data_IF_892670783241
#
_entry.id   IF_892670783241
#
_cell.length_a   1.000
_cell.length_b   1.000
_cell.length_c   1.000
_cell.angle_alpha   90.00
_cell.angle_beta   90.00
_cell.angle_gamma   90.00
#
_symmetry.space_group_name_H-M   'P 1'
#
loop_
_entity.id
_entity.type
_entity.pdbx_description
1 polymer ?
#
# COMPACT_ATOMS: atom_id res chain seq x y z
N UNK A 1 -3.92 -18.13 -26.04
CA UNK A 1 -2.98 -18.26 -24.07
C UNK A 1 -2.71 -17.10 -24.35
N UNK A 2 -3.83 -16.24 -23.62
CA UNK A 2 -3.54 -14.70 -22.72
C UNK A 2 -2.75 -14.59 -21.67
N UNK A 3 -1.14 -14.36 -22.27
CA UNK A 3 -0.18 -14.12 -20.99
C UNK A 3 -0.74 -12.59 -20.41
N UNK A 4 -1.50 -13.08 -18.79
CA UNK A 4 -2.35 -11.98 -17.97
C UNK A 4 -1.00 -11.68 -17.46
N UNK A 5 -0.52 -10.39 -17.84
CA UNK A 5 0.84 -9.72 -17.32
C UNK A 5 0.06 -9.22 -15.52
N UNK A 6 1.21 -9.59 -14.78
CA UNK A 6 1.23 -10.08 -13.55
C UNK A 6 1.40 -8.32 -12.79
N UNK A 7 1.88 -7.12 -13.83
CA UNK A 7 2.59 -6.27 -13.15
C UNK A 7 1.94 -5.15 -13.20
N UNK A 8 0.10 -5.45 -13.00
CA UNK A 8 -1.00 -4.14 -12.90
C UNK A 8 -1.14 -4.05 -11.18
N UNK A 9 -0.53 -5.06 -10.52
CA UNK A 9 -0.83 -4.50 -9.13
C UNK A 9 -0.02 -4.26 -8.03
N UNK A 10 1.58 -4.26 -8.71
CA UNK A 10 2.43 -3.81 -7.82
C UNK A 10 2.73 -2.47 -7.70
N UNK A 11 1.97 -2.09 -8.04
CA UNK A 11 2.82 -0.52 -8.76
C UNK A 11 1.31 0.57 -8.66
N UNK A 12 0.44 0.57 -7.43
CA UNK A 12 -1.22 1.50 -7.94
C UNK A 12 -0.27 3.07 -8.09
N UNK A 13 -0.06 3.20 -9.58
CA UNK A 13 0.51 4.19 -10.38
C UNK A 13 -0.47 5.45 -9.77
N UNK A 14 -1.90 5.40 -9.35
CA UNK A 14 -2.50 6.47 -8.86
C UNK A 14 -2.40 7.28 -7.45
N UNK A 15 -1.26 6.54 -6.53
CA UNK A 15 -0.15 7.33 -5.95
C UNK A 15 0.69 8.26 -6.42
N UNK A 16 1.14 8.27 -7.60
CA UNK A 16 2.25 8.85 -8.35
C UNK A 16 1.66 10.17 -9.33
N UNK A 17 0.56 9.88 -9.44
CA UNK A 17 -0.67 10.88 -10.01
C UNK A 17 -1.53 11.43 -9.26
N UNK A 18 -1.47 11.38 -7.76
CA UNK A 18 -2.33 12.32 -6.46
C UNK A 18 -1.38 13.66 -6.74
N UNK A 19 -2.34 15.37 -6.52
CA UNK A 19 -1.85 16.29 -6.82
C UNK A 19 -1.26 16.08 -5.37
N UNK A 20 0.20 16.94 -5.28
CA UNK A 20 0.65 17.14 -3.92
C UNK A 20 0.05 18.48 -3.18
N UNK A 21 -0.33 18.63 -2.30
CA UNK A 21 -1.37 19.43 -1.43
C UNK A 21 -0.55 21.02 -1.58
N UNK A 22 0.96 21.11 -1.81
CA UNK A 22 1.67 22.26 -2.23
C UNK A 22 2.37 22.65 -3.21
N UNK A 23 1.93 21.57 -4.48
CA UNK A 23 2.28 22.67 -6.14
C UNK A 23 1.13 23.51 -6.06
N UNK A 24 1.79 24.57 -6.23
CA UNK A 24 1.47 26.11 -6.83
C UNK A 24 1.29 25.49 -8.48
N UNK A 25 0.13 25.84 -8.56
CA UNK A 25 0.33 25.46 -10.14
C UNK A 25 0.25 26.28 -10.81
N UNK A 26 1.58 26.14 -11.41
CA UNK A 26 2.59 27.34 -12.34
C UNK A 26 1.92 27.15 -13.49
N UNK A 27 0.79 26.40 -14.08
CA UNK A 27 0.04 26.26 -15.54
C UNK A 27 0.74 25.50 -16.26
N UNK A 28 2.50 25.50 -15.96
CA UNK A 28 3.55 24.45 -16.18
C UNK A 28 3.69 23.43 -16.86
N UNK A 29 4.17 22.83 -17.93
CA UNK A 29 3.70 21.73 -18.34
C UNK A 29 5.15 21.03 -18.31
N UNK A 30 5.95 20.08 -18.03
CA UNK A 30 6.94 19.17 -17.72
C UNK A 30 6.95 17.64 -19.00
N UNK A 31 7.86 17.55 -19.84
CA UNK A 31 7.74 16.81 -20.68
C UNK A 31 8.31 15.13 -19.64
N UNK A 32 7.81 14.35 -19.52
CA UNK A 32 8.01 12.82 -18.92
C UNK A 32 8.36 11.83 -19.91
N UNK A 33 7.93 11.99 -21.06
CA UNK A 33 8.26 11.05 -22.14
C UNK A 33 8.23 11.42 -23.24
N UNK A 34 8.85 11.44 -24.40
CA UNK A 34 9.33 11.65 -25.82
C UNK A 34 9.49 10.52 -26.80
N UNK A 35 8.74 10.14 -27.29
CA UNK A 35 9.32 8.81 -28.39
C UNK A 35 8.92 9.22 -30.00
N UNK A 36 9.88 9.41 -30.80
CA UNK A 36 9.37 9.75 -32.52
C UNK A 36 9.38 8.15 -32.88
N UNK A 37 7.61 8.04 -33.93
CA UNK A 37 7.58 7.12 -34.89
C UNK A 37 8.55 6.85 -35.49
N UNK A 38 9.11 5.48 -35.76
CA UNK A 38 10.04 5.05 -36.64
C UNK A 38 9.14 5.14 -38.00
N UNK A 39 9.89 5.75 -39.45
CA UNK A 39 9.50 5.61 -40.86
C UNK A 39 8.65 4.10 -41.13
N UNK A 40 9.09 3.17 -40.80
CA UNK A 40 8.57 2.47 -41.35
C UNK A 40 7.26 1.64 -40.37
N UNK A 41 6.71 2.43 -39.51
CA UNK A 41 5.52 2.19 -38.59
C UNK A 41 4.49 1.83 -39.49
N UNK A 42 3.61 0.62 -39.15
CA UNK A 42 1.84 0.83 -39.38
C UNK A 42 0.92 1.86 -38.47
N UNK A 43 -0.11 2.43 -38.80
CA UNK A 43 -0.76 2.89 -38.50
C UNK A 43 -1.57 2.10 -37.39
N UNK A 44 -1.08 2.05 -36.25
CA UNK A 44 -1.67 1.69 -35.09
C UNK A 44 -2.40 2.56 -33.29
N UNK A 45 -3.47 2.32 -33.12
CA UNK A 45 -3.40 3.00 -31.69
C UNK A 45 -2.48 3.44 -30.65
N UNK A 46 -2.33 4.92 -30.31
CA UNK A 46 -1.12 5.19 -29.76
C UNK A 46 -1.52 4.80 -28.15
N UNK A 47 -2.89 4.39 -27.57
CA UNK A 47 -2.87 3.64 -26.72
C UNK A 47 -2.08 2.25 -26.48
N UNK A 48 -1.84 1.74 -27.73
CA UNK A 48 -1.36 0.03 -27.74
C UNK A 48 0.10 0.28 -28.19
N UNK A 49 0.39 1.71 -29.16
CA UNK A 49 2.22 1.95 -29.76
C UNK A 49 2.46 2.08 -28.63
N UNK A 50 2.32 3.07 -27.34
CA UNK A 50 2.53 3.45 -26.16
C UNK A 50 2.98 2.47 -24.78
N UNK A 51 2.11 1.15 -25.31
CA UNK A 51 1.51 0.59 -24.08
C UNK A 51 3.05 -0.50 -24.08
N UNK A 52 3.89 -0.82 -25.43
CA UNK A 52 4.78 -1.45 -25.41
C UNK A 52 6.17 -0.56 -25.32
N UNK A 53 5.72 0.67 -25.55
CA UNK A 53 7.42 1.69 -24.64
C UNK A 53 7.69 2.39 -24.38
N UNK A 54 6.36 2.36 -23.30
CA UNK A 54 6.71 2.72 -22.27
C UNK A 54 6.63 1.72 -20.79
N UNK A 55 8.08 1.86 -20.40
CA UNK A 55 7.86 0.98 -19.38
C UNK A 55 7.45 1.36 -18.22
N UNK A 56 6.64 0.55 -17.65
CA UNK A 56 5.56 0.03 -15.95
C UNK A 56 4.08 1.09 -16.72
N UNK A 57 3.89 1.70 -17.84
CA UNK A 57 2.86 1.78 -18.06
C UNK A 57 1.53 1.22 -18.95
N UNK A 58 0.25 0.48 -17.86
CA UNK A 58 -0.30 -0.29 -18.64
C UNK A 58 -1.60 0.94 -19.76
N UNK A 59 -1.93 -0.24 -20.73
CA UNK A 59 -2.56 0.59 -21.89
C UNK A 59 -4.13 1.10 -20.93
N UNK A 60 -4.77 0.87 -20.18
CA UNK A 60 -5.37 1.45 -19.34
C UNK A 60 -5.17 2.76 -18.76
N UNK A 61 -3.98 3.19 -18.30
CA UNK A 61 -3.29 3.86 -17.73
C UNK A 61 -3.12 4.96 -18.86
N UNK A 62 -2.26 4.72 -20.06
CA UNK A 62 -1.96 5.68 -21.44
C UNK A 62 -3.59 6.21 -21.95
N UNK A 63 -4.43 5.33 -21.60
CA UNK A 63 -5.92 5.63 -22.00
C UNK A 63 -6.46 6.90 -21.25
N UNK A 64 -6.42 6.74 -19.68
CA UNK A 64 -6.52 7.71 -19.29
C UNK A 64 -5.61 9.16 -19.46
N UNK A 65 -4.54 9.12 -19.42
CA UNK A 65 -3.28 9.80 -19.41
C UNK A 65 -4.05 10.86 -20.88
N UNK A 66 -4.34 10.31 -22.46
CA UNK A 66 -5.03 10.65 -23.32
C UNK A 66 -6.03 11.41 -23.19
N UNK A 67 -7.34 10.83 -22.26
CA UNK A 67 -8.37 11.26 -22.11
C UNK A 67 -8.23 12.87 -21.11
N UNK A 68 -7.01 12.54 -20.60
CA UNK A 68 -6.80 13.83 -19.73
C UNK A 68 -6.07 14.62 -19.85
N UNK A 69 -5.59 14.43 -21.91
CA UNK A 69 -5.03 15.85 -22.68
C UNK A 69 -3.51 15.86 -21.84
N UNK A 70 -2.57 14.94 -21.46
CA UNK A 70 -1.85 14.72 -21.27
C UNK A 70 -0.70 13.62 -22.39
N UNK A 71 -1.21 13.31 -23.09
CA UNK A 71 -0.48 12.57 -24.38
C UNK A 71 -0.66 13.67 -25.59
N UNK A 72 0.62 14.11 -25.89
CA UNK A 72 0.44 14.68 -27.11
C UNK A 72 1.47 14.43 -28.34
N UNK A 73 0.85 14.93 -29.38
CA UNK A 73 1.36 14.49 -31.27
C UNK A 73 1.86 15.89 -31.55
N UNK A 74 3.25 15.76 -31.56
CA UNK A 74 3.56 17.07 -32.77
C UNK A 74 3.03 18.78 -31.69
N UNK A 75 3.48 18.44 -30.61
CA UNK A 75 2.93 19.43 -29.82
C UNK A 75 1.61 19.41 -29.43
N UNK A 76 0.40 18.72 -30.04
CA UNK A 76 -1.00 18.84 -29.99
C UNK A 76 -1.48 17.44 -28.77
N UNK A 77 -2.55 17.94 -28.21
CA UNK A 77 -3.32 16.50 -27.65
C UNK A 77 -4.13 15.88 -28.01
N UNK A 78 -4.01 14.47 -27.60
CA UNK A 78 -4.57 13.89 -28.89
C UNK A 78 -5.22 12.52 -28.26
N UNK A 79 -6.45 12.16 -28.27
CA UNK A 79 -7.27 10.86 -28.00
C UNK A 79 -6.76 9.61 -27.97
N UNK A 80 -6.55 8.56 -27.05
CA UNK A 80 -6.36 7.61 -26.68
C UNK A 80 -6.73 6.58 -28.25
N UNK A 81 -7.55 6.85 -28.50
CA UNK A 81 -7.69 6.31 -30.27
C UNK A 81 -7.03 6.92 -31.59
N UNK A 82 -6.19 7.83 -31.16
CA UNK A 82 -5.05 8.41 -32.47
C UNK A 82 -4.33 7.20 -32.69
N UNK A 83 -4.40 7.21 -34.12
CA UNK A 83 -3.40 6.24 -35.41
C UNK A 83 -1.75 7.32 -35.20
N UNK A 84 -1.04 6.32 -35.01
CA UNK A 84 0.49 6.82 -35.08
C UNK A 84 0.69 7.09 -35.96
N UNK A 85 1.28 7.99 -36.54
CA UNK A 85 1.59 8.08 -37.72
C UNK A 85 3.47 8.05 -38.19
N UNK A 86 4.51 7.44 -39.21
CA UNK A 86 5.69 7.59 -39.41
C UNK A 86 6.30 8.90 -39.42
N UNK A 87 7.17 9.34 -38.13
CA UNK A 87 7.87 10.41 -38.10
C UNK A 87 6.71 11.56 -36.77
N UNK A 88 5.99 10.94 -36.52
CA UNK A 88 5.25 11.66 -34.86
C UNK A 88 5.93 12.02 -34.22
N UNK A 89 6.33 12.48 -33.37
CA UNK A 89 6.66 13.16 -31.88
C UNK A 89 5.43 12.86 -30.93
N UNK A 90 5.86 11.95 -30.56
CA UNK A 90 4.74 11.65 -29.41
C UNK A 90 5.43 12.20 -28.04
N UNK A 91 4.64 12.96 -26.78
CA UNK A 91 5.32 13.49 -25.79
C UNK A 91 4.51 13.08 -24.50
N UNK A 92 4.83 12.73 -23.49
CA UNK A 92 4.08 12.61 -22.43
C UNK A 92 4.65 13.92 -21.21
N UNK A 93 3.17 14.81 -21.17
CA UNK A 93 3.59 16.37 -20.41
C UNK A 93 2.35 16.06 -19.40
N UNK A 94 3.24 16.54 -18.10
CA UNK A 94 2.52 16.35 -16.79
C UNK A 94 2.59 17.96 -16.49
N UNK A 95 1.80 18.23 -15.31
CA UNK A 95 2.02 20.07 -14.74
C UNK A 95 3.51 19.59 -13.10
N UNK A 96 3.93 18.09 -13.20
CA UNK A 96 4.60 17.96 -12.45
C UNK A 96 5.94 18.29 -12.74
N UNK A 97 7.19 18.46 -12.69
CA UNK A 97 8.32 18.34 -12.77
C UNK A 97 8.67 16.85 -13.07
N UNK A 98 9.57 16.37 -13.91
CA UNK A 98 9.84 14.86 -13.89
C UNK A 98 11.25 14.71 -12.88
N UNK A 99 10.70 14.04 -11.54
CA UNK A 99 11.35 13.40 -10.82
C UNK A 99 12.25 12.37 -11.19
N UNK A 100 13.69 12.95 -10.47
CA UNK A 100 14.19 11.29 -10.92
C UNK A 100 14.20 10.24 -9.97
N UNK A 101 13.20 9.05 -10.49
CA UNK A 101 12.73 8.11 -9.78
C UNK A 101 13.48 7.07 -9.21
N UNK A 102 14.59 7.05 -9.64
CA UNK A 102 15.83 6.28 -9.67
C UNK A 102 15.67 5.51 -8.39
N UNK A 103 15.89 4.57 -7.77
CA UNK A 103 16.49 4.28 -6.74
C UNK A 103 17.96 4.37 -6.11
N UNK A 104 17.94 4.92 -5.31
CA UNK A 104 19.14 5.27 -4.69
C UNK A 104 19.56 4.55 -3.67
N UNK A 105 20.65 3.68 -3.35
CA UNK A 105 21.27 3.07 -1.97
C UNK A 105 21.63 4.19 -1.04
N UNK A 106 21.12 3.81 -0.14
CA UNK A 106 20.98 4.41 1.17
C UNK A 106 20.86 3.60 2.38
N UNK A 107 22.20 4.08 3.43
CA UNK A 107 22.67 3.12 4.76
C UNK A 107 21.39 3.19 5.45
N UNK A 108 20.40 2.69 5.40
CA UNK A 108 19.58 2.81 6.01
C UNK A 108 19.33 1.20 7.10
N UNK A 109 19.48 1.03 8.15
CA UNK A 109 19.34 -0.25 8.70
C UNK A 109 18.45 -0.94 8.55
N UNK A 110 18.50 -2.45 8.36
CA UNK A 110 17.14 -3.12 8.57
C UNK A 110 16.85 -4.42 9.13
N UNK A 111 15.73 -4.42 9.86
CA UNK A 111 15.50 -5.79 10.72
C UNK A 111 14.91 -7.35 9.94
N UNK A 112 16.01 -7.74 9.17
CA UNK A 112 15.85 -8.80 8.34
C UNK A 112 15.58 -10.07 9.32
N UNK A 113 14.48 -10.59 9.83
CA UNK A 113 13.91 -11.80 9.81
C UNK A 113 14.58 -12.83 9.37
N UNK A 114 14.73 -13.00 8.20
CA UNK A 114 15.24 -14.24 7.20
C UNK A 114 16.18 -13.42 5.60
N UNK A 115 16.79 -14.34 5.06
CA UNK A 115 17.49 -14.01 4.26
C UNK A 115 18.82 -15.32 3.39
N UNK A 116 18.33 -15.30 2.20
CA UNK A 116 18.81 -16.53 0.92
C UNK A 116 18.62 -15.69 0.22
N UNK A 117 19.43 -16.65 -1.32
CA UNK A 117 20.22 -15.82 -2.53
C UNK A 117 18.90 -15.42 -3.39
N UNK A 118 17.89 -15.86 -2.94
CA UNK A 118 16.53 -15.55 -3.63
C UNK A 118 15.53 -14.44 -3.03
N UNK A 119 15.37 -14.17 -1.66
CA UNK A 119 14.79 -13.36 -1.20
C UNK A 119 15.18 -12.84 0.14
N UNK A 120 14.27 -12.00 0.88
CA UNK A 120 14.62 -11.89 1.80
C UNK A 120 13.29 -11.29 2.58
N UNK A 121 13.49 -11.40 3.97
CA UNK A 121 11.70 -11.43 4.62
C UNK A 121 12.51 -10.23 5.89
N UNK A 122 11.95 -9.37 5.92
CA UNK A 122 11.73 -7.90 6.79
C UNK A 122 10.85 -7.53 7.76
N UNK A 123 11.13 -7.21 8.65
CA UNK A 123 10.10 -6.71 9.75
C UNK A 123 10.45 -5.07 9.83
N UNK A 124 9.59 -4.05 8.65
CA UNK A 124 9.53 -2.99 8.30
C UNK A 124 8.79 -2.12 9.62
N UNK A 125 10.07 -1.04 10.22
CA UNK A 125 9.27 -0.09 11.08
C UNK A 125 8.36 0.53 10.72
N UNK A 126 7.08 1.04 11.49
CA UNK A 126 6.48 2.11 11.27
C UNK A 126 6.73 3.19 11.05
N UNK A 127 6.37 4.32 10.05
CA UNK A 127 7.53 5.72 9.24
C UNK A 127 7.76 5.80 8.26
N UNK A 128 8.36 4.02 7.65
CA UNK A 128 9.02 3.98 6.53
C UNK A 128 8.43 3.57 5.22
N UNK A 129 8.31 4.25 4.40
CA UNK A 129 7.51 4.11 3.14
C UNK A 129 8.17 2.84 2.02
N UNK A 130 7.66 2.25 1.61
CA UNK A 130 8.06 0.91 1.51
C UNK A 130 8.68 1.08 -0.18
N UNK A 131 8.12 2.14 -1.14
CA UNK A 131 8.54 2.47 -2.60
C UNK A 131 8.66 4.16 -2.69
N UNK A 132 10.09 4.62 -3.34
CA UNK A 132 9.23 6.10 -3.79
C UNK A 132 8.04 6.32 -4.03
N UNK A 133 7.75 7.29 -3.78
CA UNK A 133 6.95 8.07 -4.42
C UNK A 133 6.59 9.86 -3.82
N UNK A 134 5.37 10.31 -4.36
CA UNK A 134 4.95 11.34 -4.37
C UNK A 134 5.41 11.74 -2.77
N UNK A 135 6.13 13.15 -2.57
CA UNK A 135 7.16 13.37 -1.02
C UNK A 135 7.79 12.53 -0.34
N UNK A 136 8.32 11.45 -0.90
CA UNK A 136 8.79 10.42 -0.16
C UNK A 136 9.81 9.62 -1.33
N UNK A 137 10.78 11.19 -2.19
CA UNK A 137 11.93 10.28 -2.90
C UNK A 137 12.81 9.27 -2.18
N UNK A 138 13.20 9.08 -0.82
CA UNK A 138 14.16 8.96 0.11
C UNK A 138 13.90 8.32 1.38
N UNK A 139 14.66 7.61 1.82
CA UNK A 139 14.78 6.97 3.69
C UNK A 139 13.64 6.04 3.30
N UNK A 140 13.21 5.05 1.94
CA UNK A 140 11.95 4.44 1.44
C UNK A 140 13.02 2.74 1.96
N UNK A 141 12.34 1.53 2.20
CA UNK A 141 13.00 0.17 2.44
C UNK A 141 13.64 -0.18 1.05
N UNK A 142 13.26 0.36 -0.25
CA UNK A 142 13.48 -0.17 -1.27
C UNK A 142 15.02 0.32 -1.35
N UNK A 143 15.23 1.80 -0.82
CA UNK A 143 16.84 2.54 -0.62
C UNK A 143 17.55 2.02 -0.04
N UNK A 144 17.09 1.31 1.12
CA UNK A 144 18.09 0.43 2.13
C UNK A 144 17.97 -1.10 1.69
N UNK A 145 17.19 -1.49 0.64
CA UNK A 145 17.57 -2.78 0.55
C UNK A 145 18.76 -2.98 -0.22
N UNK A 146 18.54 -1.55 -1.77
CA UNK A 146 19.78 -1.41 -2.60
C UNK A 146 20.85 -1.04 -1.98
N UNK A 147 20.91 -0.22 -0.66
CA UNK A 147 22.16 -0.73 0.16
C UNK A 147 22.95 -1.80 0.72
N UNK A 148 21.70 -2.44 1.15
CA UNK A 148 22.25 -3.85 1.67
C UNK A 148 22.77 -4.51 0.46
N UNK A 149 22.17 -4.79 -0.72
CA UNK A 149 22.35 -5.55 -1.78
C UNK A 149 23.36 -4.88 -2.54
N UNK A 150 23.98 -3.26 -2.03
CA UNK A 150 25.05 -3.17 -3.01
C UNK A 150 26.10 -4.16 -4.18
N UNK A 151 26.48 -4.67 -2.83
CA UNK A 151 27.63 -5.35 -3.39
C UNK A 151 27.30 -7.09 -4.40
N UNK A 152 26.21 -7.26 -4.32
CA UNK A 152 25.49 -8.53 -5.29
C UNK A 152 25.35 -7.99 -6.67
N UNK A 153 26.02 -8.38 -7.76
CA UNK A 153 26.52 -7.68 -8.99
C UNK A 153 24.61 -8.15 -9.67
N UNK A 154 23.98 -9.54 -9.17
CA UNK A 154 22.50 -9.35 -10.33
C UNK A 154 21.40 -8.83 -9.34
N UNK A 155 21.91 -8.34 -8.48
CA UNK A 155 20.73 -7.60 -7.90
C UNK A 155 20.87 -6.01 -8.79
N UNK A 156 20.21 -5.30 -9.15
CA UNK A 156 19.60 -3.77 -9.38
C UNK A 156 18.19 -3.44 -8.76
N UNK A 157 17.97 -2.59 -7.98
CA UNK A 157 16.91 -2.22 -7.67
C UNK A 157 16.03 -1.15 -8.55
N UNK A 158 16.56 -0.91 -9.29
CA UNK A 158 15.95 -0.07 -10.44
C UNK A 158 15.70 -1.10 -11.64
N UNK A 159 16.36 -2.29 -11.56
CA UNK A 159 15.54 -2.94 -12.26
C UNK A 159 14.08 -3.86 -11.83
N UNK A 160 13.00 -3.75 -12.74
CA UNK A 160 11.63 -3.81 -12.59
C UNK A 160 11.59 -5.29 -12.21
N UNK A 161 12.45 -6.45 -12.38
CA UNK A 161 12.12 -7.83 -12.56
C UNK A 161 12.84 -8.14 -10.73
N UNK A 162 13.27 -7.27 -10.10
CA UNK A 162 13.63 -7.72 -8.58
C UNK A 162 12.75 -6.96 -7.86
N UNK A 163 13.39 -6.93 -6.38
CA UNK A 163 13.08 -6.18 -5.41
C UNK A 163 11.32 -6.80 -4.94
N UNK A 164 10.55 -5.51 -4.74
CA UNK A 164 9.18 -6.10 -3.91
C UNK A 164 8.03 -6.44 -4.77
N UNK A 165 7.44 -7.46 -4.18
CA UNK A 165 6.17 -8.38 -4.30
C UNK A 165 4.95 -7.69 -4.10
N UNK A 166 5.01 -7.37 -2.72
CA UNK A 166 3.84 -6.36 -2.20
C UNK A 166 4.31 -5.17 -1.35
N UNK A 167 3.24 -4.81 -0.89
CA UNK A 167 3.50 -3.26 -0.10
C UNK A 167 2.69 -3.16 1.29
N UNK A 168 3.33 -2.56 2.55
CA UNK A 168 2.09 -2.20 3.85
C UNK A 168 2.45 -0.84 3.39
N UNK A 169 1.59 -0.45 4.22
CA UNK A 169 1.82 1.00 4.45
C UNK A 169 2.71 2.01 5.11
N UNK A 170 3.10 2.86 5.01
CA UNK A 170 4.25 4.09 5.44
C UNK A 170 4.47 3.73 7.06
N UNK A 171 3.31 3.82 7.69
CA UNK A 171 2.46 4.24 9.21
C UNK A 171 2.34 2.45 9.71
N UNK A 172 1.91 1.44 9.06
CA UNK A 172 2.36 0.02 9.27
C UNK A 172 3.31 -0.34 9.57
N UNK A 173 3.74 -1.19 10.69
CA UNK A 173 4.44 -2.57 10.79
C UNK A 173 4.86 -3.49 10.66
N UNK A 174 5.80 -4.01 10.36
CA UNK A 174 6.13 -5.82 10.66
C UNK A 174 6.35 -6.10 9.01
N UNK A 175 5.82 -7.29 8.71
CA UNK A 175 6.33 -8.55 8.13
C UNK A 175 6.61 -8.02 6.85
N UNK A 176 7.50 -8.09 5.75
CA UNK A 176 7.16 -7.91 3.89
C UNK A 176 8.45 -8.85 3.52
N UNK A 177 8.28 -9.35 2.56
CA UNK A 177 8.99 -10.35 1.55
C UNK A 177 9.42 -9.25 0.39
N UNK A 178 10.77 -9.28 -0.01
CA UNK A 178 11.73 -8.62 -1.15
C UNK A 178 12.52 -9.77 -1.77
N UNK A 179 12.01 -10.05 -3.16
CA UNK A 179 12.71 -10.83 -4.17
C UNK A 179 14.35 -10.43 -4.40
N UNK A 180 15.19 -11.11 -4.40
CA UNK A 180 16.50 -10.71 -4.51
C UNK A 180 16.60 -11.24 -6.24
N UNK A 181 16.18 -11.99 -6.67
CA UNK A 181 16.09 -12.92 -8.25
C UNK A 181 14.57 -12.43 -9.28
N UNK A 182 14.72 -12.53 -10.27
CA UNK A 182 13.51 -12.17 -11.14
C UNK A 182 12.68 -13.63 -11.02
N UNK A 183 13.46 -14.76 -11.33
CA UNK A 183 12.37 -15.73 -10.98
C UNK A 183 11.81 -15.89 -9.63
N UNK A 184 12.65 -15.12 -8.41
CA UNK A 184 11.71 -15.02 -6.97
C UNK A 184 10.73 -14.54 -6.89
N UNK A 185 11.11 -13.20 -8.34
CA UNK A 185 9.91 -12.37 -8.32
C UNK A 185 8.67 -12.74 -8.86
N UNK A 186 9.10 -13.58 -9.78
CA UNK A 186 7.56 -13.79 -10.65
C UNK A 186 6.99 -15.11 -9.83
N UNK A 187 7.72 -15.69 -9.06
CA UNK A 187 7.18 -17.26 -8.29
C UNK A 187 6.08 -16.84 -6.80
N UNK A 188 6.82 -15.43 -6.41
CA UNK A 188 6.29 -14.77 -5.13
C UNK A 188 4.87 -13.83 -5.88
N UNK A 189 5.21 -12.74 -6.88
CA UNK A 189 4.09 -12.49 -7.63
C UNK A 189 2.81 -13.13 -7.74
N UNK A 190 3.19 -14.78 -8.48
CA UNK A 190 2.02 -15.49 -8.61
C UNK A 190 0.93 -15.78 -7.86
N UNK A 191 1.97 -16.22 -6.49
CA UNK A 191 1.62 -16.43 -5.03
C UNK A 191 0.33 -15.33 -4.48
N UNK A 192 1.02 -14.27 -4.66
CA UNK A 192 0.48 -13.05 -4.20
C UNK A 192 -1.16 -12.26 -5.33
N UNK A 193 -1.22 -12.54 -6.05
CA UNK A 193 -1.63 -12.86 -7.21
C UNK A 193 -2.82 -14.06 -6.96
N UNK A 194 -2.31 -15.06 -6.82
CA UNK A 194 -3.43 -16.19 -6.78
C UNK A 194 -3.97 -16.72 -5.39
N UNK A 195 -3.53 -15.31 -4.14
CA UNK A 195 -3.93 -15.31 -3.20
C UNK A 195 -3.96 -16.64 -2.17
N UNK A 196 -2.17 -17.32 -2.14
CA UNK A 196 -1.82 -18.39 -1.96
C UNK A 196 -0.78 -18.00 -0.45
N UNK A 197 -0.73 -17.02 -0.46
CA UNK A 197 0.64 -16.54 0.60
C UNK A 197 -0.64 -15.89 1.79
N UNK A 198 -0.19 -16.52 3.17
CA UNK A 198 -0.76 -16.70 4.39
C UNK A 198 -0.58 -15.54 5.22
N UNK A 199 -1.41 -13.99 5.13
CA UNK A 199 -0.74 -12.92 5.88
C UNK A 199 -1.91 -12.50 6.71
N UNK A 200 -1.51 -12.05 8.36
CA UNK A 200 -2.50 -11.79 9.45
C UNK A 200 -1.82 -10.53 9.66
N UNK A 201 -2.41 -9.49 10.15
CA UNK A 201 -2.32 -7.92 10.78
C UNK A 201 -2.96 -8.14 12.43
N UNK A 202 -2.23 -7.62 13.61
CA UNK A 202 -2.76 -7.45 14.69
C UNK A 202 -3.24 -5.55 13.98
N UNK A 203 -4.93 -5.63 15.10
CA UNK A 203 -4.86 -4.18 14.95
C UNK A 203 -5.61 -3.62 15.98
N UNK A 204 -5.69 -2.46 16.93
CA UNK A 204 -6.14 -1.84 17.86
C UNK A 204 -7.62 -1.14 16.98
N UNK A 205 -8.96 -1.46 17.36
CA UNK A 205 -9.94 -0.64 16.79
C UNK A 205 -10.72 -0.40 17.76
N UNK A 206 -11.42 0.76 17.37
CA UNK A 206 -12.60 1.36 17.90
C UNK A 206 -13.85 0.79 18.75
N UNK A 207 -14.86 0.62 19.82
CA UNK A 207 -15.45 -0.16 19.88
C UNK A 207 -15.68 -1.35 20.37
N UNK A 208 -16.59 -2.51 20.52
CA UNK A 208 -16.69 -3.72 20.80
C UNK A 208 -17.20 -4.22 19.79
N UNK A 209 -16.76 -5.20 19.56
CA UNK A 209 -17.68 -6.39 18.80
C UNK A 209 -18.42 -7.21 19.41
N UNK A 210 -20.15 -7.55 18.62
CA UNK A 210 -20.55 -8.71 19.64
C UNK A 210 -20.57 -9.81 19.14
N UNK A 211 -19.67 -10.23 18.06
CA UNK A 211 -19.52 -10.94 17.23
C UNK A 211 -18.21 -11.12 17.66
N UNK A 212 -17.45 -12.99 17.31
CA UNK A 212 -15.89 -13.40 18.00
C UNK A 212 -15.23 -13.09 17.01
N UNK A 213 -15.63 -13.33 15.65
CA UNK A 213 -15.14 -13.53 14.10
C UNK A 213 -16.02 -13.18 13.33
N UNK A 214 -15.49 -12.13 11.95
CA UNK A 214 -16.38 -11.96 10.69
C UNK A 214 -15.69 -12.17 9.50
N UNK A 215 -16.18 -11.09 8.40
CA UNK A 215 -15.83 -11.43 7.20
C UNK A 215 -16.55 -9.81 6.62
N UNK A 216 -15.43 -8.90 5.75
CA UNK A 216 -15.82 -7.66 5.31
C UNK A 216 -15.54 -8.32 3.78
N UNK A 217 -16.22 -7.59 3.36
CA UNK A 217 -16.12 -7.72 1.02
C UNK A 217 -16.84 -6.73 0.77
N UNK A 218 -16.28 -6.23 -0.03
CA UNK A 218 -17.01 -4.73 -1.11
C UNK A 218 -15.37 -4.48 -1.79
N UNK A 219 -15.81 -3.99 -3.06
CA UNK A 219 -14.91 -3.35 -3.67
C UNK A 219 -13.95 -2.13 -3.05
N UNK A 220 -12.88 -2.09 -3.00
CA UNK A 220 -11.98 -0.98 -2.47
C UNK A 220 -11.35 0.01 -3.55
N UNK A 221 -11.86 1.42 -3.79
CA UNK A 221 -11.65 2.54 -4.85
C UNK A 221 -11.20 3.69 -3.85
N UNK A 222 -10.76 4.72 -4.60
CA UNK A 222 -10.57 6.11 -3.45
C UNK A 222 -11.88 6.78 -3.40
N UNK A 223 -12.62 7.36 -2.55
CA UNK A 223 -13.38 8.18 -1.77
C UNK A 223 -13.17 9.30 -2.79
N UNK A 224 -14.48 9.67 -3.41
CA UNK A 224 -14.91 10.41 -3.90
C UNK A 224 -14.70 11.95 -3.66
N UNK A 225 -15.13 12.20 -1.90
CA UNK A 225 -15.43 13.48 -1.58
C UNK A 225 -13.43 13.62 -0.71
N UNK A 226 -12.80 12.69 -0.47
CA UNK A 226 -11.42 12.79 0.00
C UNK A 226 -10.04 11.10 -0.75
N UNK A 227 -9.89 12.17 -1.43
CA UNK A 227 -9.21 11.49 -2.99
C UNK A 227 -7.84 10.81 -1.69
N UNK A 228 -7.37 11.41 -0.56
CA UNK A 228 -6.16 10.39 0.17
C UNK A 228 -6.63 9.63 0.66
N UNK A 229 -8.42 9.06 1.05
CA UNK A 229 -8.52 8.05 1.53
C UNK A 229 -9.26 6.75 0.45
N UNK A 230 -9.20 5.51 0.48
CA UNK A 230 -10.28 4.33 0.49
C UNK A 230 -11.43 4.19 0.96
N UNK A 231 -12.68 4.15 0.08
CA UNK A 231 -13.52 3.14 -0.04
C UNK A 231 -14.06 2.25 0.21
N UNK A 232 -14.97 1.81 0.99
CA UNK A 232 -15.32 0.59 0.80
C UNK A 232 -17.02 0.81 -0.23
N UNK A 233 -16.71 -0.21 -1.66
CA UNK A 233 -17.98 0.04 -2.19
C UNK A 233 -19.05 -1.70 -2.64
N UNK A 234 -20.31 -1.57 -2.47
CA UNK A 234 -20.85 -2.77 -2.57
C UNK A 234 -19.94 -4.22 -3.91
N UNK A 235 -19.97 -5.05 -3.25
CA UNK A 235 -19.26 -6.20 -4.24
C UNK A 235 -19.37 -6.18 -5.95
N UNK A 236 -20.67 -5.78 -5.66
CA UNK A 236 -21.51 -6.01 -7.17
C UNK A 236 -21.10 -4.48 -8.12
N UNK A 237 -20.36 -3.73 -7.41
CA UNK A 237 -20.16 -2.25 -7.93
C UNK A 237 -19.04 -2.60 -8.88
N UNK A 238 -19.62 -1.65 -10.38
CA UNK A 238 -18.30 -1.49 -10.72
C UNK A 238 -16.86 -0.66 -10.57
N UNK A 239 -17.70 -0.01 -9.41
CA UNK A 239 -16.08 0.92 -8.55
C UNK A 239 -15.72 -0.03 -7.88
N UNK A 240 -14.28 0.48 -8.10
CA UNK A 240 -13.11 -0.72 -7.22
C UNK A 240 -12.70 -2.08 -7.85
N UNK A 241 -11.72 -2.43 -6.83
CA UNK A 241 -11.48 -3.53 -6.42
C UNK A 241 -11.77 -4.56 -5.67
N UNK A 242 -12.15 -5.87 -5.76
CA UNK A 242 -12.98 -6.81 -4.90
C UNK A 242 -11.96 -6.85 -3.40
N UNK A 243 -12.18 -6.96 -2.44
CA UNK A 243 -11.88 -6.69 -1.51
C UNK A 243 -12.20 -7.62 -0.51
N UNK A 244 -11.64 -8.84 0.21
CA UNK A 244 -11.75 -9.42 1.60
C UNK A 244 -10.66 -9.59 2.48
N UNK A 245 -11.68 -9.12 3.99
CA UNK A 245 -11.07 -9.21 4.64
C UNK A 245 -11.27 -9.95 6.42
N UNK A 246 -11.21 -11.09 6.43
CA UNK A 246 -11.53 -11.54 7.62
C UNK A 246 -10.90 -10.47 9.08
N UNK A 247 -11.87 -11.17 10.34
CA UNK A 247 -11.17 -10.61 11.38
C UNK A 247 -11.67 -11.63 12.58
N UNK A 248 -10.87 -11.34 13.45
CA UNK A 248 -11.08 -12.59 14.57
C UNK A 248 -11.08 -11.19 16.01
N UNK A 249 -11.51 -11.69 17.06
CA UNK A 249 -11.42 -10.44 18.04
C UNK A 249 -10.35 -11.59 19.14
N UNK A 250 -9.61 -11.03 19.38
CA UNK A 250 -8.35 -11.32 20.53
C UNK A 250 -8.25 -10.93 21.68
N UNK A 251 -9.02 -9.67 22.28
CA UNK A 251 -9.02 -9.19 23.59
C UNK A 251 -9.75 -7.76 23.08
N UNK A 252 -10.55 -7.92 24.05
CA UNK A 252 -11.88 -6.56 24.36
C UNK A 252 -10.98 -5.32 25.39
N UNK A 253 -11.26 -4.61 25.33
CA UNK A 253 -10.98 -3.41 26.70
C UNK A 253 -12.13 -2.17 26.92
N UNK A 254 -13.42 -2.58 26.28
CA UNK A 254 -14.46 -1.62 26.95
C UNK A 254 -14.66 -1.09 26.12
N UNK A 255 -13.64 0.25 25.47
CA UNK A 255 -14.08 1.25 24.37
C UNK A 255 -13.26 0.77 23.09
N UNK A 256 -12.57 -0.23 22.88
CA UNK A 256 -11.64 -0.79 22.05
C UNK A 256 -11.69 -2.13 22.31
N UNK A 257 -11.29 -2.81 20.93
CA UNK A 257 -11.16 -4.49 20.67
C UNK A 257 -9.61 -4.56 20.23
N UNK A 258 -8.71 -5.45 19.93
CA UNK A 258 -7.84 -5.92 19.44
C UNK A 258 -8.46 -7.12 18.67
N UNK A 259 -7.65 -6.88 17.75
CA UNK A 259 -8.42 -8.04 16.14
C UNK A 259 -6.97 -8.30 15.88
N UNK A 260 -7.13 -9.81 15.31
CA UNK A 260 -6.70 -10.02 14.14
C UNK A 260 -7.50 -9.88 12.87
N UNK A 261 -6.80 -9.58 11.44
CA UNK A 261 -7.34 -10.03 10.61
C UNK A 261 -6.54 -10.26 8.99
N UNK A 262 -7.15 -11.31 8.86
CA UNK A 262 -6.20 -12.13 7.57
C UNK A 262 -7.33 -11.44 6.21
N UNK A 263 -6.10 -11.66 5.43
CA UNK A 263 -6.24 -11.06 4.01
C UNK A 263 -6.53 -11.87 2.95
N UNK A 264 -7.78 -11.86 2.28
CA UNK A 264 -7.62 -12.82 0.94
C UNK A 264 -6.92 -11.67 -0.16
N UNK A 265 -7.14 -10.42 -0.26
CA UNK A 265 -6.56 -9.67 -1.12
C UNK A 265 -5.99 -8.37 -0.65
N UNK A 266 -4.72 -8.01 -0.70
CA UNK A 266 -4.15 -7.22 -0.41
C UNK A 266 -4.19 -5.44 -1.22
N UNK A 267 -5.33 -4.72 -0.84
CA UNK A 267 -5.59 -3.31 -1.89
C UNK A 267 -5.23 -1.98 -0.85
N UNK A 268 -4.86 -1.12 -1.57
CA UNK A 268 -4.26 0.16 -0.55
C UNK A 268 -5.12 0.20 0.61
N UNK A 269 -5.28 0.32 1.82
CA UNK A 269 -5.33 0.68 2.89
C UNK A 269 -6.95 -0.02 3.64
N UNK A 270 -6.27 -1.67 2.78
CA UNK A 270 -7.49 -2.26 2.97
C UNK A 270 -8.14 -2.48 4.48
N UNK A 271 -7.62 -2.98 5.33
CA UNK A 271 -7.92 -2.90 6.80
C UNK A 271 -8.10 -1.92 7.16
N UNK A 272 -7.75 -0.71 7.23
CA UNK A 272 -8.05 0.80 7.45
C UNK A 272 -9.48 1.12 7.06
N UNK A 273 -9.83 1.09 5.60
CA UNK A 273 -11.24 1.21 5.22
C UNK A 273 -12.27 -0.27 5.19
N UNK A 274 -12.09 -1.02 5.54
CA UNK A 274 -12.63 -2.21 5.66
C UNK A 274 -12.97 -2.12 7.29
N UNK A 275 -12.77 -1.46 8.61
CA UNK A 275 -13.09 -1.28 9.36
C UNK A 275 -13.13 -0.30 9.46
N UNK A 276 -13.07 0.74 9.46
CA UNK A 276 -13.82 2.03 9.28
C UNK A 276 -15.58 1.46 8.60
N UNK A 277 -15.41 1.15 7.68
CA UNK A 277 -16.61 0.28 7.10
C UNK A 277 -17.54 0.34 7.76
N UNK A 278 -17.86 -0.59 8.71
CA UNK A 278 -17.86 -1.58 9.76
C UNK A 278 -18.51 -0.80 11.06
N UNK A 279 -17.56 0.47 11.18
CA UNK A 279 -17.85 1.31 12.42
C UNK A 279 -16.58 1.10 13.61
N UNK A 280 -15.75 0.43 12.85
CA UNK A 280 -14.76 0.07 14.03
C UNK A 280 -13.00 1.09 13.49
N UNK A 281 -12.87 1.86 12.91
CA UNK A 281 -11.61 2.35 12.66
C UNK A 281 -10.81 2.37 13.45
N UNK A 282 -9.51 2.04 13.22
CA UNK A 282 -7.86 1.95 13.46
C UNK A 282 -7.98 2.77 14.65
N UNK A 283 -7.40 2.36 15.93
CA UNK A 283 -6.97 3.23 17.18
C UNK A 283 -5.61 4.50 16.83
N UNK A 284 -5.81 5.71 16.38
CA UNK A 284 -4.83 6.45 16.09
C UNK A 284 -4.41 6.67 14.78
N UNK A 285 -5.52 5.97 13.77
CA UNK A 285 -5.09 6.40 12.12
C UNK A 285 -6.38 7.57 11.97
N UNK A 286 -5.24 8.30 12.29
CA UNK A 286 -5.82 9.97 11.32
C UNK A 286 -6.66 10.75 10.42
N UNK A 287 -6.04 9.69 9.45
CA UNK A 287 -6.38 9.53 7.87
C UNK A 287 -8.19 9.15 7.87
N UNK A 288 -8.78 7.96 9.14
CA UNK A 288 -9.48 7.08 8.84
C UNK A 288 -10.67 7.40 10.12
N UNK A 289 -10.13 8.85 11.19
CA UNK A 289 -10.96 9.28 12.17
C UNK A 289 -10.72 8.62 13.57
N UNK A 290 -9.86 7.88 13.62
CA UNK A 290 -9.58 6.76 14.49
C UNK A 290 -8.81 7.86 15.74
N UNK A 291 -8.15 8.84 15.39
CA UNK A 291 -7.26 9.94 16.50
C UNK A 291 -8.71 10.86 17.15
N UNK A 292 -9.74 10.61 16.96
CA UNK A 292 -11.24 10.94 17.66
C UNK A 292 -11.64 10.30 18.97
N UNK A 293 -12.18 10.62 19.95
CA UNK A 293 -13.03 9.61 20.60
C UNK A 293 -14.21 9.65 20.27
N UNK A 294 -13.89 8.23 20.06
CA UNK A 294 -15.55 7.47 19.43
C UNK A 294 -16.38 6.71 20.16
N UNK A 295 -15.65 6.46 21.50
CA UNK A 295 -16.12 5.47 22.33
C UNK A 295 -15.70 5.99 23.65
N UNK A 296 -16.33 5.69 24.62
CA UNK A 296 -16.38 5.89 26.05
C UNK A 296 -16.74 7.21 27.08
N UNK A 297 -16.07 7.36 28.26
CA UNK A 297 -16.66 8.41 29.01
C UNK A 297 -16.82 9.54 28.95
N UNK A 298 -17.19 10.59 28.91
CA UNK A 298 -17.11 12.21 29.13
C UNK A 298 -16.42 12.91 30.05
N UNK A 299 -15.62 12.22 30.83
CA UNK A 299 -14.82 12.57 31.56
C UNK A 299 -13.23 13.33 31.11
N UNK A 300 -13.10 14.53 31.42
CA UNK A 300 -11.23 15.11 31.53
C UNK A 300 -10.24 13.95 31.71
N UNK A 301 -10.82 13.07 32.94
CA UNK A 301 -9.67 11.71 32.83
C UNK A 301 -9.43 10.95 32.16
N UNK A 302 -10.99 10.23 31.27
CA UNK A 302 -10.86 9.78 29.77
C UNK A 302 -10.28 10.22 28.93
N UNK A 303 -10.36 11.78 28.70
CA UNK A 303 -9.81 12.29 27.10
C UNK A 303 -8.81 12.53 27.74
N UNK A 304 -7.85 12.59 28.97
CA UNK A 304 -6.28 12.87 29.12
C UNK A 304 -5.73 11.15 29.03
N UNK A 305 -6.29 9.97 29.27
CA UNK A 305 -6.12 9.10 28.89
C UNK A 305 -5.93 8.58 27.19
N UNK A 306 -7.07 9.02 26.98
CA UNK A 306 -6.89 8.74 25.12
C UNK A 306 -5.96 9.58 24.98
N UNK A 307 -5.91 10.75 24.95
CA UNK A 307 -4.22 11.52 24.51
C UNK A 307 -3.29 11.02 24.70
N UNK A 308 -3.08 10.11 26.20
CA UNK A 308 -1.80 9.35 26.29
C UNK A 308 -1.56 8.41 25.29
N UNK A 309 -2.56 7.54 25.00
CA UNK A 309 -2.54 6.68 24.38
C UNK A 309 -1.95 6.66 22.62
N UNK A 310 -2.69 8.16 22.30
CA UNK A 310 -2.49 8.42 21.03
C UNK A 310 -0.93 9.00 20.99
N UNK A 311 -0.33 9.55 22.09
CA UNK A 311 0.99 9.90 21.97
C UNK A 311 2.06 8.42 22.12
N UNK A 312 1.54 7.41 22.54
CA UNK A 312 2.29 6.44 22.82
C UNK A 312 2.25 5.66 21.15
N UNK A 313 1.16 5.71 20.89
CA UNK A 313 0.92 5.13 19.41
C UNK A 313 0.44 6.45 18.37
N UNK A 314 1.16 7.24 17.81
CA UNK A 314 0.72 8.12 17.04
C UNK A 314 0.47 8.27 15.71
N UNK A 315 0.15 7.15 15.18
CA UNK A 315 -0.06 6.31 14.18
C UNK A 315 -1.37 5.15 14.11
N UNK A 316 -1.71 5.07 12.96
CA UNK A 316 -2.74 3.57 13.21
C UNK A 316 -2.15 2.33 13.66
N UNK A 317 -3.26 1.82 14.75
CA UNK A 317 -2.40 0.81 15.52
C UNK A 317 -2.65 -0.58 14.43
N UNK A 318 -1.62 -0.77 13.79
CA UNK A 318 -2.07 -1.94 12.86
C UNK A 318 -0.49 -2.39 12.55
N UNK A 319 0.08 -3.70 12.75
CA UNK A 319 0.94 -4.34 12.17
C UNK A 319 0.82 -5.65 11.82
N UNK A 320 1.75 -5.81 10.66
CA UNK A 320 1.64 -6.82 9.63
C UNK A 320 2.16 -8.21 10.94
N UNK A 321 1.81 -8.88 11.03
CA UNK A 321 2.12 -10.26 12.52
C UNK A 321 2.36 -11.32 11.58
N UNK A 322 2.63 -11.67 10.76
CA UNK A 322 2.57 -13.17 9.79
C UNK A 322 2.15 -13.07 8.62
N UNK A 323 3.35 -13.69 8.05
CA UNK A 323 3.79 -14.16 6.75
C UNK A 323 4.30 -15.07 5.78
N UNK A 324 3.15 -16.00 5.06
CA UNK A 324 3.50 -17.24 5.06
C UNK A 324 3.56 -17.57 3.51
N UNK A 325 4.61 -17.98 3.13
CA UNK A 325 4.44 -18.44 1.51
C UNK A 325 4.93 -19.75 1.27
N UNK A 326 5.30 -20.25 -0.24
CA UNK A 326 6.04 -21.26 -0.53
C UNK A 326 7.38 -20.91 -1.24
N UNK A 327 8.80 -21.27 -0.70
CA UNK A 327 9.67 -20.57 -1.25
C UNK A 327 9.68 -20.80 -2.70
N UNK A 328 9.90 -19.89 -3.35
CA UNK A 328 10.02 -19.85 -4.68
C UNK A 328 11.31 -21.19 -5.46
N UNK A 329 12.16 -21.16 -5.39
CA UNK A 329 13.02 -22.51 -5.75
C UNK A 329 12.90 -23.80 -4.69
N UNK A 330 12.42 -23.79 -3.53
CA UNK A 330 13.20 -25.16 -2.53
C UNK A 330 11.56 -25.71 -2.80
N UNK A 331 10.64 -25.27 -2.88
CA UNK A 331 8.93 -25.35 -2.63
C UNK A 331 8.50 -25.87 -1.13
N UNK A 332 9.58 -24.96 0.03
CA UNK A 332 9.42 -25.35 0.72
C UNK A 332 7.90 -24.55 1.60
N UNK A 333 7.04 -24.77 2.31
CA UNK A 333 6.36 -23.57 3.04
C UNK A 333 7.27 -23.00 4.09
N UNK A 334 7.04 -21.78 4.00
CA UNK A 334 8.05 -20.51 4.89
C UNK A 334 6.79 -20.04 6.21
N UNK A 335 7.22 -19.95 7.06
CA UNK A 335 5.84 -18.93 7.68
C UNK A 335 7.14 -18.18 8.64
N UNK A 336 6.64 -16.76 8.50
CA UNK A 336 7.39 -15.99 9.78
C UNK A 336 6.12 -15.33 10.71
N UNK A 337 7.12 -14.86 11.83
CA UNK A 337 6.17 -14.40 12.49
C UNK A 337 7.05 -12.86 13.22
N UNK A 338 6.49 -11.92 13.38
CA UNK A 338 7.25 -11.01 13.76
C UNK A 338 6.69 -10.45 15.18
N UNK A 339 7.61 -9.85 16.35
CA UNK A 339 6.89 -9.52 17.47
C UNK A 339 6.06 -7.87 17.55
N UNK A 340 5.00 -7.67 18.36
CA UNK A 340 4.42 -6.47 18.16
C UNK A 340 5.75 -5.62 18.31
N UNK A 341 5.84 -4.35 17.86
CA UNK A 341 6.89 -3.05 17.98
C UNK A 341 5.84 -2.17 19.33
N UNK A 342 7.00 -2.00 20.06
CA UNK A 342 7.22 -1.67 21.37
C UNK A 342 6.16 0.28 21.80
N UNK A 343 5.46 0.24 20.37
CA UNK A 343 4.43 1.42 20.58
C UNK A 343 3.11 0.73 21.02
N UNK A 344 2.97 -0.63 20.05
CA UNK A 344 1.85 -0.92 20.29
C UNK A 344 1.62 -1.84 21.67
N UNK A 345 3.10 -2.85 22.27
CA UNK A 345 3.00 -3.31 23.38
C UNK A 345 2.38 -2.12 24.24
N UNK A 346 3.19 -0.80 24.55
CA UNK A 346 2.58 -0.44 25.45
C UNK A 346 1.51 0.64 25.52
N UNK A 347 0.61 0.36 24.27
CA UNK A 347 -0.48 0.95 23.82
C UNK A 347 -1.56 -0.01 24.48
N UNK A 348 -1.02 -1.34 24.36
CA UNK A 348 -2.27 -2.32 24.84
C UNK A 348 -1.71 -2.61 26.40
N UNK A 349 -1.01 -2.28 27.02
CA UNK A 349 -0.43 -2.44 28.29
C UNK A 349 -1.37 -1.08 29.48
N UNK A 350 -1.63 -0.32 28.06
CA UNK A 350 -2.48 1.08 28.60
C UNK A 350 -3.82 0.76 28.81
N UNK A 351 -4.28 -0.25 28.20
CA UNK A 351 -5.99 -0.31 28.10
C UNK A 351 -5.84 -1.40 28.88
N UNK A 352 -5.03 -2.52 29.16
CA UNK A 352 -4.71 -3.34 30.23
C UNK A 352 -5.40 -3.09 31.31
N UNK A 353 -4.17 -2.04 31.58
CA UNK A 353 -4.11 -0.67 33.03
C UNK A 353 -5.59 -0.60 33.21
N UNK A 354 -6.25 0.31 32.13
CA UNK A 354 -7.37 0.68 32.68
C UNK A 354 -8.68 -0.21 32.71
N UNK A 355 -8.74 -1.33 31.86
CA UNK A 355 -10.02 -2.24 32.11
C UNK A 355 -9.77 -2.75 33.61
N UNK A 356 -8.51 -3.02 34.17
CA UNK A 356 -8.30 -3.66 35.49
C UNK A 356 -8.37 -2.24 36.33
N UNK A 357 -8.24 -1.19 36.41
CA UNK A 357 -8.44 -0.04 37.49
C UNK A 357 -10.11 0.24 37.62
N UNK A 358 -10.87 -0.28 36.31
CA UNK A 358 -12.36 0.27 36.11
C UNK A 358 -13.02 -0.99 36.31
N UNK A 359 -12.56 -2.17 36.40
CA UNK A 359 -13.22 -3.18 36.89
C UNK A 359 -13.82 -2.78 38.68
N UNK A 360 -13.72 -2.65 39.00
CA UNK A 360 -14.37 -1.98 40.53
C UNK A 360 -15.47 -1.16 40.70
N UNK A 361 -16.02 -0.55 39.13
CA UNK A 361 -16.79 0.40 38.84
C UNK A 361 -17.50 0.27 37.18
N UNK A 362 -18.71 -0.28 37.54
CA UNK A 362 -19.86 -0.66 36.58
C UNK A 362 -19.72 -0.45 35.29
N UNK A 363 -18.99 -0.91 34.07
CA UNK A 363 -20.09 -1.32 32.71
C UNK A 363 -21.25 -1.22 32.69
N UNK A 364 -21.82 -0.36 32.87
CA UNK A 364 -23.37 0.05 32.43
C UNK A 364 -23.49 -0.01 30.99
N UNK A 365 -24.03 -1.08 30.38
CA UNK A 365 -24.87 -0.65 29.50
C UNK A 365 -25.35 0.55 28.51
N UNK A 366 -24.96 0.48 27.47
CA UNK A 366 -25.38 1.70 26.80
C UNK A 366 -25.42 1.78 25.05
#
# INVERSE_FOLDING_TARGET
>A
MEEERIDDELLDLDDVLAPEEDSSDTGQLYEHFRVEVDKGQEPERIDKYLSVRMQHSSRNRIQKAADAGSIHVNGTPVKSNYKVRPEDVITLMLHQPKHDTSIVAEDIPLDIVYEDDQLMVINKPAGMVVHPGAGNFHGTLINAVAWHMRNVPSFDANNPEVGLVHRIDKDTSGLLVVAKTPEAKTLLGKQFFHKTTHRSYIALVWANFVEEEGRIEGNIARDVRDRLRMAVFPPDSETGKPAVTHWRVLERFGYTTLVECILETGRTHQIRAHMRHIGHPLFGDARYGGTEILRGQRSSTYKAFIQNCLRICPRQALHARTLGFVHPTTGQQMDFTSPLPADLEQLLAKWRGYINGTTQDTFVEQ
#
